data_IF_313295450703
#
_entry.id   IF_313295450703
#
_cell.length_a   1.000
_cell.length_b   1.000
_cell.length_c   1.000
_cell.angle_alpha   90.00
_cell.angle_beta   90.00
_cell.angle_gamma   90.00
#
_symmetry.space_group_name_H-M   'P 1'
#
loop_
_entity.id
_entity.type
_entity.pdbx_description
1 polymer ?
#
# COMPACT_ATOMS: atom_id res chain seq x y z
N UNK A 1 -5.80 -3.43 -25.19
CA UNK A 1 -5.84 -4.85 -24.42
C UNK A 1 -7.54 -4.60 -22.90
N UNK A 2 -8.06 -3.07 -23.53
CA UNK A 2 -9.23 -3.00 -22.58
C UNK A 2 -10.55 -3.37 -23.30
N UNK A 3 -10.73 -3.92 -24.75
CA UNK A 3 -11.67 -4.45 -25.05
C UNK A 3 -11.91 -6.21 -24.53
N UNK A 4 -10.42 -6.55 -24.88
CA UNK A 4 -10.25 -8.07 -24.40
C UNK A 4 -10.48 -8.58 -23.13
N UNK A 5 -10.60 -7.55 -21.97
CA UNK A 5 -10.87 -7.14 -20.85
C UNK A 5 -12.25 -7.34 -20.56
N UNK A 6 -12.75 -6.36 -21.33
CA UNK A 6 -13.94 -6.61 -21.51
C UNK A 6 -15.09 -7.26 -21.93
N UNK A 7 -14.34 -8.29 -22.75
CA UNK A 7 -14.96 -9.70 -23.40
C UNK A 7 -14.60 -10.54 -22.24
N UNK A 8 -13.57 -10.56 -21.67
CA UNK A 8 -13.83 -11.49 -20.81
C UNK A 8 -13.80 -11.60 -19.17
N UNK A 9 -14.16 -10.80 -18.84
CA UNK A 9 -14.98 -9.98 -17.40
C UNK A 9 -14.23 -10.79 -15.98
N UNK A 10 -12.90 -10.83 -16.07
CA UNK A 10 -11.78 -11.10 -15.34
C UNK A 10 -11.40 -10.16 -14.35
N UNK A 11 -11.28 -10.67 -13.63
CA UNK A 11 -10.52 -9.96 -12.27
C UNK A 11 -8.96 -8.89 -12.60
N UNK A 12 -9.01 -8.05 -12.64
CA UNK A 12 -7.94 -7.43 -13.12
C UNK A 12 -7.30 -5.90 -12.17
N UNK A 13 -6.28 -6.22 -12.12
CA UNK A 13 -5.61 -5.06 -11.59
C UNK A 13 -4.71 -4.32 -12.22
N UNK A 14 -5.52 -3.01 -11.93
CA UNK A 14 -4.79 -1.33 -13.08
C UNK A 14 -3.76 -1.01 -12.33
N UNK A 15 -2.51 -0.88 -12.47
CA UNK A 15 -1.54 -0.51 -11.88
C UNK A 15 -0.80 1.03 -12.52
N UNK A 16 -1.01 2.25 -11.50
CA UNK A 16 0.01 3.56 -12.13
C UNK A 16 0.88 3.13 -12.47
N UNK A 17 1.49 4.11 -13.36
CA UNK A 17 3.36 3.85 -13.82
C UNK A 17 3.33 4.83 -15.14
N UNK A 18 4.17 5.69 -14.98
CA UNK A 18 4.69 6.79 -16.24
C UNK A 18 5.77 5.87 -16.56
N UNK A 19 5.44 6.15 -18.43
CA UNK A 19 6.58 5.45 -19.16
C UNK A 19 6.95 3.86 -19.22
N UNK A 20 7.45 3.15 -19.01
CA UNK A 20 8.09 1.69 -19.20
C UNK A 20 9.29 1.20 -18.51
N UNK A 21 9.80 0.57 -17.98
CA UNK A 21 10.68 -0.36 -17.17
C UNK A 21 12.11 0.41 -17.46
N UNK A 22 12.41 0.78 -18.94
CA UNK A 22 13.25 1.69 -19.12
C UNK A 22 13.43 3.42 -18.80
N UNK A 23 12.25 3.80 -19.13
CA UNK A 23 12.20 5.06 -19.04
C UNK A 23 11.49 5.50 -18.31
N UNK A 24 11.08 5.20 -17.24
CA UNK A 24 10.23 5.15 -16.18
C UNK A 24 10.92 6.40 -15.01
N UNK A 25 11.92 6.21 -14.75
CA UNK A 25 12.53 6.93 -13.91
C UNK A 25 13.06 8.22 -14.68
N UNK A 26 13.28 8.25 -15.47
CA UNK A 26 13.13 10.22 -16.07
C UNK A 26 11.84 10.65 -15.78
N UNK A 27 10.75 9.88 -15.45
CA UNK A 27 8.98 10.25 -15.22
C UNK A 27 8.83 10.43 -14.09
N UNK A 28 9.59 10.58 -13.17
CA UNK A 28 9.19 10.71 -11.69
C UNK A 28 9.15 12.47 -11.02
N UNK A 29 8.87 13.37 -12.06
CA UNK A 29 8.70 14.72 -12.00
C UNK A 29 7.29 14.86 -11.47
N UNK A 30 6.73 14.52 -10.37
CA UNK A 30 4.75 15.70 -9.77
C UNK A 30 5.03 16.65 -9.15
N UNK A 31 3.98 16.93 -9.71
CA UNK A 31 3.67 18.37 -8.48
C UNK A 31 4.36 18.47 -7.32
N UNK A 32 4.82 19.27 -7.13
CA UNK A 32 5.20 19.68 -5.58
C UNK A 32 4.59 19.58 -4.36
N UNK A 33 4.95 18.16 -3.59
CA UNK A 33 3.57 18.19 -2.57
C UNK A 33 2.09 17.55 -2.80
N UNK A 34 1.91 17.33 -3.82
CA UNK A 34 0.84 16.22 -4.64
C UNK A 34 0.96 15.00 -5.16
N UNK A 35 2.41 14.48 -4.60
CA UNK A 35 2.13 12.70 -5.54
C UNK A 35 1.20 12.10 -5.17
N UNK A 36 0.46 12.24 -4.20
CA UNK A 36 -0.93 12.10 -3.44
C UNK A 36 -1.54 11.73 -4.98
N UNK A 37 -2.26 12.98 -4.65
CA UNK A 37 -3.83 13.39 -5.29
C UNK A 37 -3.45 12.89 -7.26
N UNK A 38 -2.46 13.32 -7.08
CA UNK A 38 -1.29 13.25 -8.72
C UNK A 38 -1.67 11.94 -9.35
N UNK A 39 -1.58 10.48 -8.33
CA UNK A 39 -1.31 8.97 -9.20
C UNK A 39 -2.29 8.91 -8.61
N UNK A 40 -3.41 9.21 -7.70
CA UNK A 40 -5.08 9.02 -7.52
C UNK A 40 -5.67 9.27 -8.96
N UNK A 41 -5.71 10.62 -9.32
CA UNK A 41 -5.94 10.93 -10.26
C UNK A 41 -5.63 10.42 -11.92
N UNK A 42 -5.02 10.10 -12.38
CA UNK A 42 -4.12 8.96 -13.12
C UNK A 42 -4.55 7.96 -12.78
N UNK A 43 -4.42 6.81 -12.01
CA UNK A 43 -5.22 6.21 -11.78
C UNK A 43 -6.47 6.06 -11.74
N UNK A 44 -7.33 6.42 -11.17
CA UNK A 44 -8.44 6.59 -11.61
C UNK A 44 -9.46 6.71 -12.78
N UNK A 45 -8.01 8.15 -13.73
CA UNK A 45 -8.26 8.01 -15.38
C UNK A 45 -8.74 6.63 -15.69
N UNK A 46 -7.10 5.38 -15.94
CA UNK A 46 -7.30 4.35 -15.86
C UNK A 46 -8.46 3.22 -15.48
N UNK A 47 -8.72 3.72 -14.83
CA UNK A 47 -9.97 2.57 -14.01
C UNK A 47 -10.95 3.32 -14.68
N UNK A 48 -11.39 4.12 -14.99
CA UNK A 48 -12.61 4.56 -15.48
C UNK A 48 -12.96 4.50 -17.08
N UNK A 49 -11.35 4.75 -17.56
CA UNK A 49 -11.67 4.17 -18.89
C UNK A 49 -11.98 2.64 -19.19
N UNK A 50 -11.61 1.67 -18.71
CA UNK A 50 -11.61 0.02 -17.91
C UNK A 50 -13.21 0.00 -18.07
N UNK A 51 -14.14 1.37 -17.40
CA UNK A 51 -15.28 0.87 -16.93
C UNK A 51 -15.92 1.27 -18.53
N UNK A 52 -15.75 2.38 -18.75
CA UNK A 52 -16.08 3.04 -20.17
C UNK A 52 -15.84 1.99 -21.08
N UNK A 53 -14.81 0.96 -20.94
CA UNK A 53 -14.41 0.07 -22.07
C UNK A 53 -15.75 -1.39 -22.13
N UNK A 54 -16.39 -1.47 -21.10
CA UNK A 54 -17.34 -2.48 -20.52
C UNK A 54 -16.72 -3.47 -19.73
N UNK A 55 -15.62 -2.98 -18.72
CA UNK A 55 -15.15 -3.75 -17.74
C UNK A 55 -15.85 -4.15 -17.00
N UNK A 56 -16.63 -4.86 -15.75
CA UNK A 56 -17.48 -4.87 -14.98
C UNK A 56 -16.11 -3.73 -13.42
N UNK A 57 -17.17 -3.34 -12.87
CA UNK A 57 -16.12 -2.42 -11.81
C UNK A 57 -16.08 -3.73 -10.62
N UNK A 58 -16.51 -4.41 -10.49
CA UNK A 58 -16.29 -5.50 -9.21
C UNK A 58 -14.83 -6.48 -9.74
N UNK A 59 -14.76 -6.30 -10.88
CA UNK A 59 -13.46 -7.11 -11.61
C UNK A 59 -12.32 -5.91 -11.44
N UNK A 60 -12.26 -4.85 -10.76
CA UNK A 60 -11.30 -3.82 -10.58
C UNK A 60 -10.27 -3.60 -10.04
N UNK A 61 -9.42 -3.68 -9.46
CA UNK A 61 -8.33 -3.52 -8.10
C UNK A 61 -7.38 -2.77 -8.94
N UNK A 62 -7.33 -1.67 -8.46
CA UNK A 62 -6.30 -0.59 -8.33
C UNK A 62 -4.99 -0.88 -7.68
N UNK A 63 -3.60 -0.06 -8.28
CA UNK A 63 -2.82 -0.37 -7.90
C UNK A 63 -1.72 0.93 -7.94
N UNK A 64 -1.31 1.34 -6.58
CA UNK A 64 -0.92 2.76 -7.02
C UNK A 64 1.30 2.63 -7.65
N UNK A 65 1.73 1.37 -7.67
CA UNK A 65 2.75 1.41 -8.69
C UNK A 65 4.10 1.70 -7.70
N UNK A 66 4.32 1.33 -6.62
CA UNK A 66 5.21 1.84 -5.57
C UNK A 66 6.27 1.36 -6.54
N UNK A 67 7.23 1.88 -6.85
CA UNK A 67 8.63 2.00 -7.13
C UNK A 67 8.79 2.10 -8.70
N UNK A 68 7.24 2.34 -9.36
CA UNK A 68 7.47 2.98 -10.63
C UNK A 68 7.25 3.93 -10.93
N UNK A 69 8.50 4.78 -11.91
CA UNK A 69 8.46 6.49 -11.91
C UNK A 69 8.15 7.18 -10.50
N UNK A 70 8.89 6.43 -9.77
CA UNK A 70 8.81 7.34 -8.47
C UNK A 70 9.99 7.20 -7.46
N UNK A 71 10.90 8.34 -7.26
CA UNK A 71 11.55 8.27 -6.04
C UNK A 71 11.62 7.60 -4.35
N UNK A 72 12.23 7.45 -3.83
CA UNK A 72 12.25 6.77 -2.20
C UNK A 72 11.40 7.69 -1.81
N UNK A 73 11.31 9.01 -1.70
CA UNK A 73 10.87 10.42 -0.65
C UNK A 73 9.22 9.88 -1.20
N UNK A 74 8.99 9.93 -2.74
CA UNK A 74 7.33 10.01 -3.17
C UNK A 74 6.69 8.70 -2.89
N UNK A 75 7.81 7.41 -3.12
CA UNK A 75 7.64 6.14 -2.65
C UNK A 75 6.92 6.05 -1.05
N UNK A 76 8.40 6.50 -0.32
CA UNK A 76 7.59 6.44 1.11
C UNK A 76 6.26 7.51 1.29
N UNK A 77 5.81 8.58 1.15
CA UNK A 77 5.16 9.13 1.22
C UNK A 77 3.44 8.57 0.38
N UNK A 78 3.28 8.11 -0.57
CA UNK A 78 2.30 7.21 -0.96
C UNK A 78 1.72 5.94 -0.07
N UNK A 79 2.87 5.58 1.10
CA UNK A 79 2.97 4.54 1.55
C UNK A 79 2.42 5.34 3.27
N UNK A 80 3.09 6.32 3.31
CA UNK A 80 2.49 6.70 4.60
C UNK A 80 0.66 7.24 4.59
N UNK A 81 0.63 7.54 3.06
CA UNK A 81 -0.56 8.44 2.90
C UNK A 81 -1.88 7.32 1.96
N UNK A 82 -1.69 6.22 2.35
CA UNK A 82 -1.99 5.06 1.91
C UNK A 82 -3.67 5.07 1.68
N UNK A 83 -4.13 5.27 3.27
CA UNK A 83 -5.69 5.16 3.57
C UNK A 83 -6.39 6.29 2.90
N UNK A 84 -5.43 7.95 2.80
CA UNK A 84 -6.09 8.91 2.19
C UNK A 84 -5.93 8.93 0.62
N UNK A 85 -4.67 8.19 0.19
CA UNK A 85 -5.11 7.56 -1.31
C UNK A 85 -6.07 7.09 -1.80
N UNK A 86 -6.47 5.86 -1.17
CA UNK A 86 -7.61 4.85 -1.18
C UNK A 86 -9.25 5.69 -1.43
N UNK A 87 -9.13 6.91 -0.09
CA UNK A 87 -9.96 7.65 -0.31
C UNK A 87 -10.55 8.77 -1.06
N UNK A 88 -9.48 8.95 -1.46
CA UNK A 88 -9.15 10.06 -2.85
C UNK A 88 -9.78 9.30 -4.51
N UNK A 89 -8.79 8.19 -4.45
CA UNK A 89 -9.07 7.55 -5.81
C UNK A 89 -10.68 7.00 -5.69
N UNK A 90 -11.15 6.43 -4.52
CA UNK A 90 -12.73 6.19 -4.76
C UNK A 90 -13.67 7.38 -4.68
N UNK A 91 -13.18 8.80 -4.36
CA UNK A 91 -14.87 9.82 -4.16
C UNK A 91 -15.56 9.76 -5.37
N UNK A 92 -15.36 9.92 -6.67
CA UNK A 92 -16.21 10.19 -7.45
C UNK A 92 -16.96 8.90 -8.76
N UNK A 93 -16.85 7.79 -7.59
CA UNK A 93 -17.29 6.25 -7.99
C UNK A 93 -17.57 5.34 -7.72
N UNK A 94 -17.17 5.50 -6.50
CA UNK A 94 -17.25 4.45 -4.90
C UNK A 94 -15.79 4.07 -4.61
N UNK A 95 -15.48 3.31 -3.38
CA UNK A 95 -13.89 2.41 -3.53
C UNK A 95 -13.92 1.11 -4.48
N UNK A 96 -12.42 1.26 -5.01
CA UNK A 96 -12.17 0.12 -5.55
C UNK A 96 -10.91 -0.30 -4.40
N UNK A 97 -10.90 -2.09 -4.73
CA UNK A 97 -9.72 -2.74 -3.97
C UNK A 97 -8.39 -2.26 -4.19
N UNK A 98 -7.64 -2.11 -3.24
CA UNK A 98 -6.13 -1.60 -3.39
C UNK A 98 -5.41 -3.07 -3.43
N UNK A 99 -4.44 -2.99 -4.24
CA UNK A 99 -3.51 -4.13 -4.38
C UNK A 99 -1.99 -2.89 -3.85
N UNK A 100 -1.70 -3.88 -3.17
CA UNK A 100 -0.19 -2.77 -2.63
C UNK A 100 0.96 -3.65 -3.22
N UNK A 101 2.03 -3.91 -4.01
CA UNK A 101 3.29 -4.20 -4.21
C UNK A 101 4.89 -3.63 -3.81
N UNK A 102 4.82 -3.95 -2.29
CA UNK A 102 5.76 -3.21 -1.60
C UNK A 102 6.87 -4.11 -1.07
N UNK A 103 6.78 -5.29 -1.65
CA UNK A 103 8.23 -6.09 -1.20
C UNK A 103 9.47 -6.35 -1.83
N UNK A 104 10.37 -6.19 -1.01
CA UNK A 104 12.03 -6.05 -1.65
C UNK A 104 12.01 -4.55 -2.37
N UNK A 105 11.15 -3.69 -2.84
CA UNK A 105 11.75 -1.97 -3.11
C UNK A 105 12.93 -1.79 -2.68
N UNK A 106 13.87 -1.03 -3.27
CA UNK A 106 14.62 -0.39 -2.77
C UNK A 106 14.54 0.09 -1.55
N UNK A 107 13.66 1.57 -2.08
CA UNK A 107 13.33 2.23 -0.87
C UNK A 107 13.20 2.06 0.52
N UNK A 108 12.84 0.52 0.93
CA UNK A 108 12.14 -0.13 2.06
C UNK A 108 13.48 0.10 3.15
N UNK A 109 15.01 0.37 2.47
CA UNK A 109 15.81 -0.07 3.32
C UNK A 109 16.37 1.39 4.03
N UNK A 110 15.46 1.92 3.67
CA UNK A 110 15.70 3.70 4.45
C UNK A 110 14.89 3.49 5.86
N UNK A 111 13.90 2.61 5.93
CA UNK A 111 13.19 2.23 7.00
C UNK A 111 13.88 1.24 8.22
N UNK A 112 14.90 0.24 7.35
CA UNK A 112 14.95 -0.58 7.84
C UNK A 112 16.78 -0.50 9.03
N UNK A 113 17.44 0.74 8.13
CA UNK A 113 18.54 1.03 8.64
C UNK A 113 18.28 1.03 10.13
N UNK A 114 19.45 0.56 10.90
CA UNK A 114 19.60 0.19 12.02
C UNK A 114 20.51 1.31 12.95
N UNK A 115 21.09 2.19 12.22
CA UNK A 115 21.93 3.95 12.24
C UNK A 115 20.78 5.39 12.90
N UNK A 116 21.09 5.23 14.40
CA UNK A 116 20.16 6.30 14.66
C UNK A 116 20.23 7.75 14.39
N UNK A 117 21.10 8.15 13.87
CA UNK A 117 21.20 9.40 13.05
C UNK A 117 20.94 9.33 11.49
N UNK A 118 20.43 8.28 11.25
CA UNK A 118 19.88 7.99 9.85
C UNK A 118 18.37 8.26 9.87
N UNK A 119 17.60 7.79 10.99
CA UNK A 119 16.20 7.81 11.11
C UNK A 119 15.87 9.03 11.06
N UNK A 120 16.63 10.28 10.94
CA UNK A 120 15.76 11.65 11.04
C UNK A 120 16.22 11.91 9.67
N UNK A 121 16.85 11.55 8.70
CA UNK A 121 17.23 12.03 7.48
C UNK A 121 15.88 11.35 6.40
N UNK A 122 15.36 11.77 6.00
CA UNK A 122 15.53 11.32 4.59
C UNK A 122 16.15 10.69 3.62
N UNK A 123 16.82 9.48 4.16
CA UNK A 123 17.35 9.35 3.02
C UNK A 123 17.83 9.17 2.01
N UNK A 124 18.34 10.38 1.07
CA UNK A 124 18.58 10.23 -0.25
C UNK A 124 18.90 8.68 -1.02
N UNK A 125 18.32 8.38 -2.05
CA UNK A 125 18.74 7.13 -2.49
C UNK A 125 20.14 6.89 -2.77
N UNK A 126 21.22 7.85 -3.01
CA UNK A 126 22.40 7.72 -3.17
C UNK A 126 22.80 7.08 -2.07
N UNK A 127 22.62 7.17 -0.65
CA UNK A 127 23.14 7.13 0.42
C UNK A 127 22.85 5.23 1.37
N UNK A 128 21.64 4.61 0.75
CA UNK A 128 21.43 3.68 0.78
C UNK A 128 22.29 2.54 0.40
N UNK A 129 22.50 2.59 -0.76
CA UNK A 129 23.06 1.67 -2.06
C UNK A 129 24.40 0.84 -1.45
N UNK A 130 24.11 0.30 0.29
CA UNK A 130 24.90 -0.72 0.59
C UNK A 130 24.11 -1.79 -1.07
N UNK A 131 25.17 -2.54 -1.44
CA UNK A 131 24.77 -4.17 -2.23
C UNK A 131 24.14 -5.16 -1.80
N UNK A 132 23.48 -4.57 -0.79
CA UNK A 132 22.31 -6.14 -0.25
C UNK A 132 21.52 -6.59 -1.16
N UNK A 133 21.66 -8.06 -1.09
CA UNK A 133 20.75 -9.07 -1.43
C UNK A 133 19.23 -8.31 -1.58
N UNK A 134 18.40 -9.21 -2.55
CA UNK A 134 16.86 -8.93 -2.13
C UNK A 134 16.13 -9.09 -0.79
N UNK A 135 16.72 -10.65 -0.80
CA UNK A 135 15.99 -11.37 0.79
C UNK A 135 16.42 -10.75 1.55
N UNK A 136 17.43 -9.70 1.59
CA UNK A 136 17.75 -8.67 3.10
C UNK A 136 16.57 -8.23 3.94
N UNK A 137 15.89 -7.51 2.42
CA UNK A 137 14.63 -6.83 2.89
C UNK A 137 13.43 -7.24 3.33
N UNK A 138 13.51 -8.60 3.09
CA UNK A 138 11.98 -9.51 3.35
C UNK A 138 11.84 -9.28 5.12
N UNK A 139 12.54 -8.77 5.93
CA UNK A 139 12.07 -8.14 7.67
C UNK A 139 11.41 -6.65 7.51
N UNK A 140 11.50 -6.29 6.42
CA UNK A 140 11.84 -4.35 5.91
C UNK A 140 9.98 -4.45 5.26
N UNK A 141 10.19 -5.59 4.10
CA UNK A 141 9.02 -5.80 3.38
C UNK A 141 7.96 -6.19 4.80
N UNK A 142 7.78 -7.27 6.00
CA UNK A 142 7.06 -7.30 6.81
C UNK A 142 6.21 -6.27 6.75
N UNK A 143 7.48 -5.15 7.17
CA UNK A 143 7.05 -3.64 8.70
C UNK A 143 5.94 -3.12 7.22
N UNK A 144 6.72 -2.94 6.14
CA UNK A 144 5.43 -2.28 5.19
C UNK A 144 4.61 -3.18 4.75
N UNK A 145 4.45 -3.94 4.91
CA UNK A 145 2.86 -4.92 4.84
C UNK A 145 2.21 -4.96 5.86
N UNK A 146 2.55 -5.17 6.83
CA UNK A 146 1.71 -4.74 8.09
C UNK A 146 0.94 -3.09 8.42
N UNK A 147 2.13 -2.42 7.52
CA UNK A 147 1.38 -0.78 7.81
C UNK A 147 0.49 -0.76 6.31
N UNK A 148 0.48 -1.47 4.99
CA UNK A 148 -0.70 -1.26 3.82
C UNK A 148 -1.73 -1.89 4.48
N UNK A 149 -1.33 -3.12 4.93
CA UNK A 149 -2.88 -3.95 5.60
C UNK A 149 -3.44 -3.00 6.45
N UNK A 150 -3.00 -1.99 7.40
CA UNK A 150 -3.73 -1.13 8.44
C UNK A 150 -4.27 -0.77 7.70
N UNK A 151 -3.80 0.39 6.24
CA UNK A 151 -4.12 1.71 5.86
C UNK A 151 -4.76 1.39 4.86
N UNK A 152 -5.23 0.48 4.86
CA UNK A 152 -6.44 0.60 3.52
C UNK A 152 -5.85 -0.54 2.76
N UNK A 153 -5.26 -1.38 2.40
CA UNK A 153 -4.55 -2.62 0.81
C UNK A 153 -5.50 -3.62 1.11
N UNK A 154 -6.19 -4.10 0.28
CA UNK A 154 -7.11 -5.14 0.58
C UNK A 154 -6.36 -6.39 -0.02
N UNK A 155 -5.37 -5.99 -0.79
CA UNK A 155 -4.46 -7.10 -1.43
C UNK A 155 -2.35 -6.94 -1.35
N UNK A 156 -1.87 -7.55 -1.03
CA UNK A 156 -0.47 -6.80 -0.92
C UNK A 156 0.17 -8.31 -1.64
N UNK A 157 0.92 -7.77 -2.66
CA UNK A 157 2.29 -8.57 -3.36
C UNK A 157 3.48 -8.52 -3.05
N UNK A 158 3.70 -10.17 -2.83
CA UNK A 158 4.66 -10.60 -1.53
C UNK A 158 5.87 -11.22 -2.86
N UNK A 159 7.28 -11.38 -2.78
CA UNK A 159 8.42 -12.36 -3.16
C UNK A 159 7.88 -13.88 -1.99
N UNK A 160 8.10 -13.43 -0.75
CA UNK A 160 8.15 -14.35 0.22
C UNK A 160 6.80 -14.11 0.79
N UNK A 161 6.45 -15.34 1.11
CA UNK A 161 5.03 -15.46 1.75
C UNK A 161 4.86 -15.60 3.03
N UNK A 162 6.07 -16.05 3.56
CA UNK A 162 5.89 -16.09 5.58
C UNK A 162 5.96 -14.68 5.90
N UNK A 163 6.51 -13.72 4.85
CA UNK A 163 6.08 -12.21 5.87
C UNK A 163 4.96 -12.07 5.92
N UNK A 164 3.44 -12.69 4.97
CA UNK A 164 1.79 -12.70 5.03
C UNK A 164 2.34 -13.34 6.72
N UNK A 165 2.11 -14.27 7.28
CA UNK A 165 2.60 -15.13 8.21
C UNK A 165 2.79 -13.64 9.36
N UNK A 166 3.79 -13.16 9.52
CA UNK A 166 4.17 -12.27 10.45
C UNK A 166 2.51 -10.95 10.44
N UNK A 167 2.12 -10.84 9.36
CA UNK A 167 0.96 -9.69 9.33
C UNK A 167 -0.14 -10.12 9.49
N UNK A 168 -0.22 -11.44 9.55
CA UNK A 168 -1.66 -12.09 10.04
C UNK A 168 -1.23 -12.21 11.52
N UNK A 169 -0.13 -12.60 12.05
CA UNK A 169 0.14 -12.34 13.47
C UNK A 169 -0.09 -11.43 14.45
N UNK A 170 0.66 -10.15 13.94
CA UNK A 170 0.39 -8.63 14.01
C UNK A 170 -1.41 -8.39 14.32
N UNK A 171 -2.01 -8.39 13.23
CA UNK A 171 -3.26 -8.24 13.13
C UNK A 171 -4.28 -9.14 13.92
N UNK A 172 -3.92 -10.48 14.15
CA UNK A 172 -4.37 -11.29 15.19
C UNK A 172 -4.42 -10.93 16.57
N UNK A 173 -3.28 -10.31 17.31
CA UNK A 173 -2.99 -9.71 18.24
C UNK A 173 -3.55 -8.72 18.43
N UNK A 174 -3.62 -7.56 17.74
CA UNK A 174 -4.48 -6.12 17.58
C UNK A 174 -5.92 -6.42 17.79
N UNK A 175 -6.33 -7.23 17.06
CA UNK A 175 -7.90 -7.23 17.52
C UNK A 175 -8.06 -7.95 18.35
N UNK A 176 -7.33 -9.25 19.07
CA UNK A 176 -7.79 -9.21 20.31
C UNK A 176 -7.16 -8.50 21.18
N UNK A 177 -6.73 -7.50 21.65
CA UNK A 177 -6.47 -6.39 22.06
C UNK A 177 -8.09 -4.82 22.10
N UNK A 178 -8.24 -5.19 21.01
CA UNK A 178 -9.58 -4.82 20.60
C UNK A 178 -10.77 -5.28 21.48
N UNK A 179 -11.07 -6.24 20.96
CA UNK A 179 -11.98 -6.69 21.91
C UNK A 179 -11.69 -6.90 23.23
N UNK A 180 -10.99 -7.06 24.11
CA UNK A 180 -10.92 -7.27 25.22
C UNK A 180 -11.18 -5.82 25.54
N UNK A 181 -10.43 -4.62 25.24
CA UNK A 181 -11.14 -3.49 25.87
C UNK A 181 -12.45 -3.02 26.03
N UNK A 182 -13.23 -3.76 25.65
CA UNK A 182 -14.34 -3.47 25.42
C UNK A 182 -15.55 -4.11 25.80
N UNK A 183 -15.17 -4.91 26.78
CA UNK A 183 -16.23 -5.34 27.89
C UNK A 183 -16.29 -4.56 28.93
N UNK A 184 -17.91 -4.64 28.86
CA UNK A 184 -18.60 -3.41 29.77
C UNK A 184 -18.32 -3.88 31.38
N UNK A 185 -17.54 -2.89 32.34
CA UNK A 185 -17.37 -3.41 33.68
C UNK A 185 -19.25 -4.18 34.45
N UNK A 186 -18.81 -5.58 35.06
CA UNK A 186 -19.59 -6.23 35.12
C UNK A 186 -19.93 -5.64 36.53
N UNK A 187 -21.16 -4.75 36.49
CA UNK A 187 -21.37 -3.94 37.72
C UNK A 187 -21.85 -5.19 38.90
N UNK A 188 -20.97 -5.08 39.55
CA UNK A 188 -20.54 -5.81 40.83
C UNK A 188 -22.04 -5.46 41.56
N UNK A 189 -23.38 -5.66 41.25
CA UNK A 189 -24.61 -5.23 42.13
C UNK A 189 -24.27 -6.25 43.44
N UNK A 190 -23.94 -6.19 44.43
CA UNK A 190 -24.02 -6.65 45.85
C UNK A 190 -25.45 -6.56 46.31
N UNK A 191 -26.06 -7.63 45.87
CA UNK A 191 -27.16 -8.07 46.19
C UNK A 191 -26.94 -7.63 48.19
N UNK A 192 -27.55 -6.81 48.83
CA UNK A 192 -27.72 -6.33 50.11
C UNK A 192 -28.87 -7.94 50.26
N UNK A 193 -28.23 -8.50 50.93
CA UNK A 193 -29.60 -9.49 51.76
C UNK A 193 -29.96 -9.18 53.48
N UNK A 194 -31.30 -8.57 53.50
CA UNK A 194 -31.72 -8.86 54.25
C UNK A 194 -31.92 -7.72 55.68
#
# INVERSE_FOLDING_TARGET
>A
MLPLLARLQVPTVIMHIRGNPQTMMDRTHYPEGKIVETVAAELYERLAAAEQAGVYRWNLIGDPGLGFAKHGDQNIELLRCLESFGSILGQSMGEWPLLVGVSRKRFLEAFATRSPSTFAQVITEEEVFSSGDAKSRDFATAGAVIWAALHGADFVRVHEPAVCDAARCFLRLQRLVETQGSEPERSTTTAASS
#
